data_IF_339992006730
#
_entry.id   IF_339992006730
#
_cell.length_a   1.000
_cell.length_b   1.000
_cell.length_c   1.000
_cell.angle_alpha   90.00
_cell.angle_beta   90.00
_cell.angle_gamma   90.00
#
_symmetry.space_group_name_H-M   'P 1'
#
loop_
_entity.id
_entity.type
_entity.pdbx_description
1 polymer ?
#
# COMPACT_ATOMS: atom_id res chain seq x y z
N UNK A 1 -22.86 0.19 -6.24
CA UNK A 1 -21.09 0.37 -7.01
C UNK A 1 -20.69 1.45 -6.30
N UNK A 2 -19.24 1.56 -6.03
CA UNK A 2 -18.55 2.62 -5.17
C UNK A 2 -17.62 3.19 -6.84
N UNK A 3 -17.60 4.32 -6.98
CA UNK A 3 -16.68 5.09 -8.36
C UNK A 3 -15.68 6.07 -7.42
N UNK A 4 -14.67 5.97 -7.75
CA UNK A 4 -13.69 7.13 -7.18
C UNK A 4 -12.89 7.24 -8.56
N UNK A 5 -12.08 8.79 -8.64
CA UNK A 5 -10.36 8.56 -9.47
C UNK A 5 -9.59 8.07 -8.43
N UNK A 6 -8.55 7.73 -9.07
CA UNK A 6 -7.24 7.43 -8.42
C UNK A 6 -5.76 8.15 -8.92
N UNK A 7 -6.02 9.41 -8.06
CA UNK A 7 -5.41 10.56 -8.46
C UNK A 7 -3.45 10.18 -7.86
N UNK A 8 -3.21 9.36 -7.15
CA UNK A 8 -1.51 8.94 -7.24
C UNK A 8 -1.90 7.55 -6.95
N UNK A 9 -0.47 7.20 -7.28
CA UNK A 9 0.19 6.15 -6.54
C UNK A 9 2.11 5.79 -6.61
N UNK A 10 2.03 5.34 -5.45
CA UNK A 10 3.13 5.00 -4.82
C UNK A 10 3.28 3.35 -4.70
N UNK A 11 5.15 3.27 -4.87
CA UNK A 11 5.46 1.78 -4.88
C UNK A 11 6.88 2.06 -4.05
N UNK A 12 7.10 0.94 -3.64
CA UNK A 12 9.00 0.76 -3.33
C UNK A 12 8.45 -0.55 -2.78
N UNK A 13 9.89 -1.38 -3.82
CA UNK A 13 10.81 -2.32 -3.25
C UNK A 13 11.92 -2.39 -3.19
N UNK A 14 13.11 -3.54 -2.75
CA UNK A 14 14.47 -3.63 -3.00
C UNK A 14 14.75 -3.04 -5.21
N UNK A 15 13.56 -3.66 -5.71
CA UNK A 15 13.33 -3.58 -7.21
C UNK A 15 13.24 -2.60 -7.74
N UNK A 16 12.02 -1.30 -6.83
CA UNK A 16 11.84 -0.07 -7.91
C UNK A 16 11.47 0.48 -6.77
N UNK A 17 12.05 2.15 -6.87
CA UNK A 17 11.62 3.11 -6.21
C UNK A 17 10.60 3.95 -6.03
N UNK A 18 9.43 3.81 -7.02
CA UNK A 18 8.50 4.32 -7.49
C UNK A 18 7.27 3.80 -8.77
N UNK A 19 6.61 4.60 -8.96
CA UNK A 19 5.34 3.92 -10.34
C UNK A 19 6.60 4.05 -11.30
N UNK A 20 7.03 4.87 -11.82
CA UNK A 20 7.82 5.03 -13.01
C UNK A 20 8.80 4.39 -13.17
N UNK A 21 9.57 3.48 -12.40
CA UNK A 21 10.25 2.89 -12.41
C UNK A 21 9.50 1.20 -12.54
N UNK A 22 8.80 0.75 -11.71
CA UNK A 22 7.64 -0.51 -11.18
C UNK A 22 7.25 -0.22 -12.99
N UNK A 23 6.84 0.97 -13.69
CA UNK A 23 6.17 0.61 -15.11
C UNK A 23 7.53 -0.04 -15.97
N UNK A 24 8.40 0.47 -16.03
CA UNK A 24 9.65 -0.01 -16.71
C UNK A 24 9.49 -1.75 -16.14
N UNK A 25 9.98 -2.04 -15.29
CA UNK A 25 9.97 -3.34 -14.34
C UNK A 25 8.74 -4.07 -15.25
N UNK A 26 7.64 -3.36 -15.21
CA UNK A 26 6.46 -4.54 -16.00
C UNK A 26 6.45 -4.61 -17.33
N UNK A 27 6.68 -3.62 -17.89
CA UNK A 27 7.55 -3.50 -19.60
C UNK A 27 8.34 -5.07 -20.19
N UNK A 28 9.17 -5.13 -18.77
CA UNK A 28 10.53 -6.02 -18.88
C UNK A 28 11.76 -5.01 -19.56
N UNK A 29 11.71 -4.16 -18.80
CA UNK A 29 12.78 -3.03 -18.30
C UNK A 29 13.98 -2.94 -17.90
N UNK A 30 15.24 -3.32 -18.35
CA UNK A 30 15.96 -3.30 -16.79
C UNK A 30 16.36 -2.12 -16.54
N UNK A 31 16.17 -2.06 -14.80
CA UNK A 31 16.05 -1.11 -13.70
C UNK A 31 17.35 -1.08 -12.94
N UNK A 32 17.76 -0.19 -12.86
CA UNK A 32 18.97 -0.36 -11.40
C UNK A 32 18.65 -0.59 -10.52
N UNK A 33 19.39 -2.42 -10.38
CA UNK A 33 19.02 -2.45 -8.60
C UNK A 33 19.41 -2.03 -7.40
N UNK A 34 18.62 -1.30 -6.67
CA UNK A 34 19.33 -0.85 -5.03
C UNK A 34 18.08 0.65 -4.67
N UNK A 35 17.22 0.20 -4.81
CA UNK A 35 16.00 1.25 -4.17
C UNK A 35 15.83 1.43 -2.58
N UNK A 36 16.65 2.90 -2.85
CA UNK A 36 17.17 3.11 -1.39
C UNK A 36 15.74 3.75 -0.98
N UNK A 37 15.30 3.62 0.23
CA UNK A 37 14.21 3.85 0.78
C UNK A 37 14.55 5.78 1.43
N UNK A 38 13.50 6.34 1.06
CA UNK A 38 14.04 8.08 1.20
C UNK A 38 13.37 8.54 1.90
N UNK A 39 12.46 8.03 3.28
CA UNK A 39 11.36 8.64 3.82
C UNK A 39 11.85 10.02 4.15
N UNK A 40 11.63 11.48 3.51
CA UNK A 40 12.26 12.45 3.96
C UNK A 40 11.22 13.40 4.34
N UNK A 41 9.79 13.16 4.23
CA UNK A 41 8.87 13.26 5.16
C UNK A 41 8.82 13.28 6.88
N UNK A 42 9.56 12.21 7.03
CA UNK A 42 9.88 11.97 8.36
C UNK A 42 10.73 12.65 8.96
N UNK A 43 11.09 13.63 10.25
CA UNK A 43 12.39 14.52 10.56
C UNK A 43 13.12 13.58 10.99
N UNK A 44 14.61 14.15 10.63
CA UNK A 44 15.64 13.59 11.05
C UNK A 44 16.42 12.74 12.63
N UNK A 45 15.31 13.61 13.38
CA UNK A 45 15.61 12.82 15.00
C UNK A 45 14.28 11.77 14.47
N UNK A 46 13.15 11.61 14.43
CA UNK A 46 11.96 10.71 14.40
C UNK A 46 12.60 9.49 13.42
N UNK A 47 13.17 9.90 12.14
CA UNK A 47 13.18 8.84 11.19
C UNK A 47 14.34 7.70 11.55
N UNK A 48 15.16 8.19 13.03
CA UNK A 48 16.32 7.63 13.79
C UNK A 48 15.38 6.75 14.51
N UNK A 49 14.28 6.69 14.89
CA UNK A 49 13.64 6.07 15.73
C UNK A 49 12.75 4.80 15.03
N UNK A 50 11.81 5.56 14.25
CA UNK A 50 11.07 5.01 13.04
C UNK A 50 12.04 3.68 12.30
N UNK A 51 11.01 2.63 12.52
CA UNK A 51 11.46 1.25 12.09
C UNK A 51 11.08 1.10 10.51
N UNK A 52 12.10 0.10 9.49
CA UNK A 52 11.73 0.11 8.79
C UNK A 52 10.35 -0.03 8.23
N UNK A 53 9.91 -0.66 8.51
CA UNK A 53 7.99 -0.71 8.05
C UNK A 53 7.31 0.41 8.14
N UNK A 54 7.92 1.24 9.09
CA UNK A 54 7.16 2.92 9.22
C UNK A 54 7.30 3.43 7.77
N UNK A 55 8.65 3.36 7.52
CA UNK A 55 9.40 4.40 7.06
C UNK A 55 9.34 3.94 5.39
N UNK A 56 8.53 2.56 5.05
CA UNK A 56 8.01 2.12 3.65
C UNK A 56 6.42 2.63 3.83
N UNK A 57 5.49 2.84 4.11
CA UNK A 57 4.58 3.20 4.82
C UNK A 57 4.35 5.03 4.16
N UNK A 58 4.96 5.38 5.03
CA UNK A 58 5.16 6.86 4.97
C UNK A 58 6.15 7.69 3.53
N UNK A 59 7.20 6.73 3.06
CA UNK A 59 7.33 6.82 1.74
C UNK A 59 6.92 6.96 0.88
N UNK A 60 5.82 5.42 0.42
CA UNK A 60 5.08 5.65 -0.93
C UNK A 60 3.82 6.66 -0.52
N UNK A 61 3.41 6.50 0.65
CA UNK A 61 1.91 7.25 0.63
C UNK A 61 2.50 9.07 0.40
N UNK A 62 3.67 9.52 0.75
CA UNK A 62 4.27 10.56 0.30
C UNK A 62 4.15 10.56 -1.02
N UNK A 63 4.75 9.53 -1.99
CA UNK A 63 5.08 9.55 -3.29
C UNK A 63 3.36 9.67 -4.31
N UNK A 64 2.53 9.04 -3.73
CA UNK A 64 1.30 9.21 -4.21
C UNK A 64 0.20 10.61 -4.06
N UNK A 65 0.99 10.93 -2.99
CA UNK A 65 0.61 12.20 -2.56
C UNK A 65 1.26 13.23 -3.70
N UNK A 66 2.62 13.31 -4.07
CA UNK A 66 3.06 13.74 -4.64
C UNK A 66 2.74 14.10 -5.98
N UNK A 67 2.45 12.75 -6.46
CA UNK A 67 1.88 12.39 -8.04
C UNK A 67 0.52 13.04 -8.25
N UNK A 68 -0.44 13.12 -7.52
CA UNK A 68 -1.55 13.74 -7.45
C UNK A 68 -1.38 15.24 -7.11
N UNK A 69 -0.66 15.74 -6.60
CA UNK A 69 -0.25 16.93 -5.93
C UNK A 69 -1.32 17.49 -5.06
N UNK A 70 -1.62 16.86 -4.00
CA UNK A 70 -2.62 17.23 -2.94
C UNK A 70 -1.60 17.48 -1.48
N UNK A 71 -2.37 18.42 -0.52
CA UNK A 71 -1.57 18.42 0.46
C UNK A 71 -1.77 16.96 1.12
N UNK A 72 -0.94 16.81 1.78
CA UNK A 72 -0.66 15.52 2.77
C UNK A 72 -1.33 15.81 4.01
N UNK A 73 -1.99 16.55 4.43
CA UNK A 73 -2.86 17.04 5.34
C UNK A 73 -3.90 16.90 5.53
N UNK A 74 -4.94 17.08 4.62
CA UNK A 74 -5.85 16.88 4.32
C UNK A 74 -6.59 15.69 3.45
N UNK A 75 -5.56 14.29 3.14
CA UNK A 75 -5.90 13.31 2.90
C UNK A 75 -6.36 12.56 4.22
N UNK A 76 -7.56 11.49 4.63
CA UNK A 76 -7.85 10.40 5.09
C UNK A 76 -6.12 9.49 4.80
N UNK A 77 -6.54 8.28 5.79
CA UNK A 77 -5.34 7.45 5.65
C UNK A 77 -6.01 6.06 5.93
N UNK A 78 -5.66 4.69 5.18
CA UNK A 78 -5.92 3.50 5.40
C UNK A 78 -4.72 2.67 5.27
N UNK A 79 -4.32 2.22 6.61
CA UNK A 79 -3.06 1.63 6.75
C UNK A 79 -3.29 0.38 6.40
N UNK A 80 -2.99 -1.14 5.80
CA UNK A 80 -3.19 -2.23 5.78
C UNK A 80 -1.62 -3.33 5.64
N UNK A 81 -1.82 -4.34 6.92
CA UNK A 81 -0.65 -5.13 6.55
C UNK A 81 -1.31 -6.62 7.48
N UNK A 82 -1.20 -7.34 6.78
CA UNK A 82 -1.74 -8.87 7.09
C UNK A 82 -0.90 -9.10 8.04
N UNK A 83 0.56 -9.27 8.54
CA UNK A 83 1.22 -9.26 9.35
C UNK A 83 1.26 -8.40 10.54
N UNK A 84 1.34 -7.04 10.00
CA UNK A 84 2.18 -6.01 11.00
C UNK A 84 3.61 -6.06 11.31
N UNK A 85 4.28 -5.52 11.93
CA UNK A 85 6.13 -5.53 12.45
C UNK A 85 6.15 -6.54 12.72
N UNK A 86 6.55 -7.27 12.16
CA UNK A 86 6.47 -8.96 12.43
C UNK A 86 8.12 -8.83 13.24
N UNK A 87 8.94 -7.76 12.94
CA UNK A 87 10.42 -7.52 13.32
C UNK A 87 10.09 -7.17 14.99
N UNK A 88 8.81 -6.27 14.70
CA UNK A 88 9.42 -5.51 16.32
C UNK A 88 8.34 -6.73 17.31
N UNK A 89 7.52 -7.54 16.60
CA UNK A 89 7.02 -8.82 17.44
C UNK A 89 7.97 -9.74 17.48
N UNK A 90 8.56 -9.94 17.38
CA UNK A 90 9.83 -11.19 17.06
C UNK A 90 10.17 -10.76 18.30
N UNK A 91 11.06 -9.14 18.14
CA UNK A 91 12.01 -8.56 19.33
C UNK A 91 11.01 -8.58 20.37
N UNK A 92 9.61 -8.46 20.77
CA UNK A 92 9.14 -7.99 22.07
C UNK A 92 9.17 -9.68 22.65
N UNK A 93 8.53 -10.75 21.88
CA UNK A 93 8.49 -12.29 22.38
C UNK A 93 9.92 -12.35 23.12
N UNK A 94 11.02 -12.10 22.36
CA UNK A 94 12.32 -12.91 22.44
C UNK A 94 12.67 -12.17 23.51
N UNK A 95 12.51 -10.98 24.14
CA UNK A 95 12.57 -9.53 25.31
C UNK A 95 12.00 -10.14 26.60
N UNK A 96 10.95 -10.28 26.50
CA UNK A 96 9.57 -10.87 27.26
C UNK A 96 10.32 -12.23 28.12
N UNK A 97 10.52 -13.23 26.71
CA UNK A 97 10.48 -14.43 27.19
C UNK A 97 12.33 -14.82 28.18
N UNK A 98 12.91 -13.47 27.90
CA UNK A 98 14.48 -13.80 28.41
C UNK A 98 14.75 -12.89 29.63
N UNK A 99 14.33 -11.43 29.64
CA UNK A 99 14.38 -10.20 29.91
C UNK A 99 13.90 -9.33 30.27
N UNK A 100 12.30 -9.57 30.59
CA UNK A 100 11.23 -8.86 30.83
C UNK A 100 11.43 -7.40 30.89
N UNK A 101 12.29 -7.48 31.82
CA UNK A 101 12.28 -5.83 32.61
C UNK A 101 12.84 -5.08 31.31
N UNK A 102 13.43 -5.14 30.45
CA UNK A 102 14.34 -4.69 29.44
C UNK A 102 14.11 -4.43 28.14
N UNK A 103 12.36 -4.14 27.88
CA UNK A 103 12.01 -3.94 27.01
C UNK A 103 11.90 -2.48 26.56
N UNK A 104 12.51 -2.14 25.52
CA UNK A 104 12.67 -0.48 25.15
C UNK A 104 10.83 -0.49 24.91
N UNK A 105 10.79 0.76 25.67
CA UNK A 105 9.55 1.89 25.28
C UNK A 105 9.79 2.54 24.21
N UNK A 106 10.32 2.92 23.23
CA UNK A 106 10.55 2.88 21.76
C UNK A 106 9.98 1.76 20.84
N UNK A 107 10.69 0.66 21.53
CA UNK A 107 9.90 -0.01 20.17
C UNK A 107 8.49 -0.69 20.63
N UNK A 108 8.41 -0.81 21.81
CA UNK A 108 6.94 -1.22 22.40
C UNK A 108 5.72 -0.09 21.64
N UNK A 109 5.80 1.16 21.65
CA UNK A 109 5.42 2.26 20.72
C UNK A 109 4.89 2.11 19.57
N UNK A 110 6.23 1.52 18.85
CA UNK A 110 6.13 0.97 17.81
C UNK A 110 5.56 -0.06 17.22
N UNK A 111 4.87 -0.84 18.60
CA UNK A 111 4.37 -2.56 17.64
C UNK A 111 2.97 -2.18 17.45
N UNK A 112 2.44 -1.52 17.98
CA UNK A 112 1.13 -1.17 17.28
C UNK A 112 0.80 -1.32 15.76
N UNK A 113 -0.44 -1.91 15.36
CA UNK A 113 -0.41 -1.58 14.00
C UNK A 113 -0.55 -0.31 13.06
N UNK A 114 -1.43 0.69 13.64
CA UNK A 114 -1.72 1.89 13.24
C UNK A 114 -0.45 2.95 13.44
N UNK A 115 1.40 2.21 13.92
CA UNK A 115 2.04 3.34 13.83
C UNK A 115 2.20 4.04 12.89
N UNK A 116 2.20 2.89 11.62
CA UNK A 116 2.67 3.49 10.11
C UNK A 116 1.41 5.64 10.08
N UNK A 117 0.20 5.23 10.25
CA UNK A 117 -0.45 6.23 10.42
C UNK A 117 -0.23 7.41 11.16
N UNK A 118 0.31 6.91 12.65
CA UNK A 118 0.45 8.02 13.76
C UNK A 118 1.77 8.56 13.41
N UNK A 119 3.06 7.96 12.59
CA UNK A 119 4.17 8.39 12.01
C UNK A 119 3.54 9.60 10.69
N UNK A 120 3.02 9.64 9.87
CA UNK A 120 2.45 10.15 8.51
C UNK A 120 1.55 11.81 9.55
N UNK A 121 0.83 11.13 10.49
CA UNK A 121 0.15 12.58 10.84
C UNK A 121 0.78 13.46 11.91
N UNK A 122 2.13 13.10 12.67
CA UNK A 122 2.59 13.92 13.14
C UNK A 122 3.72 14.55 11.74
N UNK A 123 4.11 13.84 10.91
CA UNK A 123 4.58 14.10 9.81
C UNK A 123 4.10 15.52 9.12
N UNK A 124 2.84 14.84 8.69
CA UNK A 124 2.08 15.93 7.99
C UNK A 124 1.36 17.03 8.64
N UNK A 125 1.29 16.92 10.25
CA UNK A 125 0.45 17.86 10.72
C UNK A 125 -1.13 17.73 10.26
N UNK A 126 -0.96 16.72 9.43
CA UNK A 126 -2.80 15.53 9.59
C UNK A 126 -3.52 15.55 10.70
N UNK A 127 -4.65 16.01 10.35
CA UNK A 127 -5.82 15.30 12.02
C UNK A 127 -7.00 15.04 10.85
N UNK A 128 -6.98 14.50 10.02
CA UNK A 128 -7.92 13.67 9.01
C UNK A 128 -8.14 12.19 9.76
N UNK A 129 -9.08 11.28 9.38
CA UNK A 129 -9.15 10.04 9.41
C UNK A 129 -7.98 9.29 9.18
N UNK A 130 -8.00 8.27 10.23
CA UNK A 130 -6.58 7.58 10.10
C UNK A 130 -6.67 5.81 10.49
N UNK A 131 -7.23 5.17 10.05
CA UNK A 131 -7.12 3.76 9.75
C UNK A 131 -6.06 2.78 10.08
N UNK A 132 -6.26 1.47 10.65
CA UNK A 132 -5.29 0.84 10.53
C UNK A 132 -5.97 -0.57 10.30
N UNK A 133 -6.03 -1.59 9.43
CA UNK A 133 -6.82 -3.01 8.84
C UNK A 133 -5.88 -4.02 8.91
N UNK A 134 -6.48 -5.06 8.82
CA UNK A 134 -5.89 -6.74 8.76
C UNK A 134 -6.53 -7.34 8.45
N UNK A 135 -6.70 -8.23 7.46
CA UNK A 135 -7.14 -9.08 6.63
C UNK A 135 -6.17 -10.43 6.61
N UNK A 136 -4.95 -10.47 7.30
CA UNK A 136 -3.95 -11.38 6.73
C UNK A 136 -4.04 -11.62 5.04
N UNK A 137 -3.82 -12.54 4.15
CA UNK A 137 -3.56 -12.29 2.90
C UNK A 137 -4.70 -11.45 1.91
N UNK A 138 -5.84 -11.37 2.76
CA UNK A 138 -6.59 -10.12 1.80
C UNK A 138 -6.79 -9.06 2.13
N UNK A 139 -5.51 -8.33 3.30
CA UNK A 139 -5.40 -7.22 3.82
C UNK A 139 -5.66 -5.61 2.73
N UNK A 140 -4.51 -6.17 1.43
CA UNK A 140 -4.88 -5.64 0.52
C UNK A 140 -6.49 -4.53 -0.45
N UNK A 141 -7.21 -6.13 -0.12
CA UNK A 141 -8.75 -6.00 -1.05
C UNK A 141 -9.81 -5.17 0.24
N UNK A 142 -9.30 -5.61 1.26
CA UNK A 142 -9.75 -4.73 2.69
C UNK A 142 -9.71 -3.58 2.94
N UNK A 143 -8.36 -2.93 2.27
CA UNK A 143 -7.84 -1.46 2.60
C UNK A 143 -8.71 -0.75 1.45
N UNK A 144 -8.81 -1.62 0.06
CA UNK A 144 -9.26 -1.18 -1.20
C UNK A 144 -10.46 -0.40 -0.78
N UNK A 145 -11.44 -1.51 -0.17
CA UNK A 145 -13.21 -1.41 0.58
C UNK A 145 -13.20 -0.52 1.09
N UNK A 146 -12.56 0.04 2.14
CA UNK A 146 -12.12 0.57 3.16
C UNK A 146 -12.28 2.16 3.09
N UNK A 147 -10.75 2.12 2.39
CA UNK A 147 -10.88 3.80 1.44
C UNK A 147 -11.62 4.00 0.33
N UNK A 148 -12.33 2.99 -0.65
CA UNK A 148 -13.62 3.26 -1.36
C UNK A 148 -14.84 3.99 -0.81
N UNK A 149 -14.95 3.37 0.52
CA UNK A 149 -16.13 3.40 1.32
C UNK A 149 -15.97 5.12 1.59
N UNK A 150 -15.15 5.32 2.86
CA UNK A 150 -14.68 6.57 3.14
C UNK A 150 -14.95 7.61 1.96
N UNK A 151 -13.98 7.47 1.03
CA UNK A 151 -14.11 8.28 0.00
C UNK A 151 -15.25 8.65 -0.98
N UNK A 152 -16.07 7.69 -0.82
CA UNK A 152 -17.66 8.05 -1.31
C UNK A 152 -18.56 8.17 -0.09
N UNK A 153 -18.71 8.03 0.79
CA UNK A 153 -19.15 8.56 1.93
C UNK A 153 -19.18 9.55 2.52
N UNK A 154 -17.71 9.56 3.08
CA UNK A 154 -17.49 11.04 3.48
C UNK A 154 -16.91 12.24 2.83
N UNK A 155 -17.07 11.74 0.89
CA UNK A 155 -16.82 12.49 0.21
C UNK A 155 -15.52 13.26 0.19
N UNK A 156 -14.55 12.66 0.48
CA UNK A 156 -13.03 13.09 1.09
C UNK A 156 -11.71 12.54 0.10
N UNK A 157 -10.66 12.48 0.03
CA UNK A 157 -9.48 11.74 -0.46
C UNK A 157 -8.98 11.19 0.63
N UNK A 158 -8.60 9.35 -0.16
CA UNK A 158 -8.24 8.75 1.32
C UNK A 158 -7.18 8.25 0.16
N UNK A 159 -5.67 7.90 1.34
CA UNK A 159 -4.62 7.51 1.16
C UNK A 159 -4.70 6.21 1.64
N UNK A 160 -4.57 5.48 0.53
CA UNK A 160 -4.16 4.02 1.03
C UNK A 160 -3.01 3.17 0.95
N UNK A 161 -2.34 2.94 2.08
CA UNK A 161 -1.26 2.02 2.21
C UNK A 161 -1.36 0.82 2.67
N UNK A 162 -0.84 0.24 1.40
CA UNK A 162 -0.53 -1.84 1.62
C UNK A 162 0.90 -1.81 1.32
N UNK A 163 1.31 -3.05 2.77
CA UNK A 163 2.49 -3.63 2.88
C UNK A 163 2.61 -4.45 3.51
N UNK A 164 3.70 -5.38 2.94
CA UNK A 164 4.52 -6.38 4.44
C UNK A 164 6.33 -5.82 4.19
N UNK A 165 6.83 -6.41 5.10
CA UNK A 165 8.04 -6.51 5.39
C UNK A 165 8.61 -7.80 5.34
N UNK A 166 10.35 -7.96 5.25
CA UNK A 166 10.64 -9.42 5.15
C UNK A 166 10.59 -10.37 6.03
N UNK A 167 10.22 -11.19 6.62
CA UNK A 167 9.35 -12.12 7.02
C UNK A 167 11.20 -12.98 7.88
N UNK A 168 10.76 -12.40 9.71
CA UNK A 168 11.93 -13.03 10.90
C UNK A 168 11.93 -14.66 10.75
N UNK A 169 13.24 -14.91 10.86
CA UNK A 169 12.81 -17.06 10.67
C UNK A 169 11.80 -17.30 11.43
N UNK A 170 11.57 -16.70 12.71
CA UNK A 170 9.87 -17.54 13.16
C UNK A 170 9.09 -17.35 12.86
N UNK A 171 8.90 -16.43 11.78
CA UNK A 171 7.53 -16.52 11.06
C UNK A 171 7.41 -17.16 9.85
N UNK A 172 8.77 -17.74 9.24
CA UNK A 172 8.91 -18.62 8.01
C UNK A 172 7.34 -19.33 8.21
N UNK A 173 7.36 -20.32 8.89
CA UNK A 173 6.17 -21.08 9.16
C UNK A 173 4.89 -20.78 8.45
N UNK A 174 4.49 -19.44 8.46
CA UNK A 174 3.18 -19.14 8.41
C UNK A 174 3.42 -18.21 7.33
N UNK A 175 4.33 -17.21 7.30
CA UNK A 175 4.43 -15.95 5.75
C UNK A 175 5.65 -16.23 5.71
N UNK A 176 6.07 -16.62 4.53
CA UNK A 176 7.29 -16.80 3.76
C UNK A 176 7.89 -16.19 2.66
N UNK A 177 7.84 -14.59 3.27
CA UNK A 177 8.47 -14.22 1.99
C UNK A 177 9.67 -12.98 2.75
N UNK A 178 10.69 -12.99 1.83
CA UNK A 178 12.02 -12.21 1.68
C UNK A 178 12.12 -10.94 1.30
N UNK A 179 11.01 -10.33 0.35
CA UNK A 179 11.36 -9.26 -0.07
C UNK A 179 10.12 -8.36 0.69
N UNK A 180 10.56 -7.04 1.14
CA UNK A 180 9.53 -5.83 1.33
C UNK A 180 9.04 -5.40 -0.37
N UNK A 181 8.02 -4.94 0.62
CA UNK A 181 7.03 -4.09 -0.93
C UNK A 181 6.12 -3.36 -0.09
N UNK A 182 5.92 -2.18 -0.62
CA UNK A 182 4.89 -1.22 0.13
C UNK A 182 4.19 -0.66 -1.12
N UNK A 183 2.81 0.03 -1.20
CA UNK A 183 2.13 0.48 -2.43
C UNK A 183 0.66 1.44 -1.69
N UNK A 184 0.97 2.67 -2.19
CA UNK A 184 -0.25 3.36 -2.12
C UNK A 184 -0.97 3.69 -2.94
N UNK A 185 -2.21 3.97 -2.85
CA UNK A 185 -2.67 4.56 -3.51
C UNK A 185 -3.94 5.71 -3.25
N UNK A 186 -3.37 6.85 -3.88
CA UNK A 186 -4.61 7.92 -3.56
C UNK A 186 -6.04 7.87 -4.35
N UNK A 187 -7.06 7.86 -3.43
CA UNK A 187 -8.38 7.66 -3.88
C UNK A 187 -8.95 9.21 -3.87
N UNK A 188 -9.87 9.93 -4.79
CA UNK A 188 -10.68 11.09 -4.24
C UNK A 188 -11.82 10.61 -5.01
N UNK A 189 -13.05 11.76 -4.41
CA UNK A 189 -13.93 11.78 -5.09
C UNK A 189 -14.18 12.05 -6.36
N UNK A 190 -15.09 11.03 -7.12
CA UNK A 190 -15.10 11.13 -8.86
C UNK A 190 -15.29 13.04 -9.16
N UNK A 191 -14.58 13.44 -10.24
CA UNK A 191 -14.66 14.56 -10.69
C UNK A 191 -13.93 15.41 -9.95
N UNK A 192 -13.29 14.99 -8.71
CA UNK A 192 -12.65 16.07 -8.28
C UNK A 192 -10.66 16.48 -8.05
N UNK A 193 -10.57 15.18 -8.79
CA UNK A 193 -8.89 15.15 -9.68
C UNK A 193 -8.77 15.83 -10.58
N UNK A 194 -8.08 16.65 -10.91
CA UNK A 194 -8.72 17.30 -12.49
C UNK A 194 -7.62 16.22 -13.11
N UNK A 195 -7.03 15.40 -13.44
CA UNK A 195 -5.88 14.80 -13.95
C UNK A 195 -5.78 13.48 -12.86
N UNK A 196 -7.12 12.18 -13.14
CA UNK A 196 -6.54 11.13 -12.81
C UNK A 196 -5.73 9.97 -13.46
N UNK A 197 -5.06 9.61 -12.55
CA UNK A 197 -4.70 8.37 -13.37
C UNK A 197 -5.92 7.10 -14.09
N UNK A 198 -6.48 6.80 -13.61
CA UNK A 198 -7.98 6.43 -13.46
C UNK A 198 -9.34 6.06 -13.46
N UNK A 199 -10.21 5.97 -13.49
CA UNK A 199 -11.86 6.13 -13.20
C UNK A 199 -11.75 4.57 -12.39
N UNK A 200 -11.97 4.30 -11.12
CA UNK A 200 -12.23 3.01 -10.31
C UNK A 200 -13.39 2.60 -9.75
N UNK A 201 -14.02 1.39 -10.49
CA UNK A 201 -15.48 1.27 -9.98
C UNK A 201 -15.24 -0.15 -9.22
N UNK A 202 -16.08 -0.11 -7.82
CA UNK A 202 -16.37 -1.21 -6.60
C UNK A 202 -17.32 -1.65 -6.74
N UNK A 203 -17.77 -3.21 -6.44
CA UNK A 203 -17.97 -4.04 -6.39
C UNK A 203 -17.86 -4.92 -5.14
N UNK A 204 -18.96 -5.03 -4.38
CA UNK A 204 -18.43 -6.61 -3.62
C UNK A 204 -19.38 -7.38 -3.99
N UNK A 205 -18.85 -8.66 -4.20
CA UNK A 205 -19.28 -9.87 -4.64
C UNK A 205 -19.01 -11.29 -3.69
N UNK A 206 -20.20 -12.02 -3.31
CA UNK A 206 -20.53 -13.26 -2.33
C UNK A 206 -20.42 -14.39 -3.17
N UNK A 207 -19.75 -15.38 -3.10
CA UNK A 207 -19.77 -17.04 -3.89
C UNK A 207 -17.66 -17.27 -4.30
N UNK A 208 -17.74 -18.14 -4.51
CA UNK A 208 -17.05 -19.52 -5.05
C UNK A 208 -16.45 -18.06 -6.21
N UNK A 209 -15.37 -18.10 -5.92
CA UNK A 209 -14.27 -17.17 -7.39
C UNK A 209 -12.83 -17.49 -7.37
N UNK A 210 -12.90 -17.49 -8.55
CA UNK A 210 -11.26 -17.89 -8.96
C UNK A 210 -10.47 -17.01 -8.63
N UNK A 211 -9.16 -17.59 -7.67
CA UNK A 211 -8.25 -17.02 -7.04
C UNK A 211 -7.19 -15.66 -8.15
N UNK A 212 -6.97 -14.70 -8.18
CA UNK A 212 -5.66 -13.99 -8.78
C UNK A 212 -4.87 -14.88 -9.14
N UNK A 213 -4.50 -15.42 -9.63
CA UNK A 213 -3.20 -16.13 -9.85
C UNK A 213 -1.79 -14.44 -9.30
N UNK A 214 -0.96 -14.56 -8.39
CA UNK A 214 -0.16 -13.32 -7.85
C UNK A 214 0.55 -13.04 -9.45
N UNK A 215 0.42 -11.40 -9.47
CA UNK A 215 0.98 -11.27 -10.78
C UNK A 215 2.48 -11.34 -10.31
N UNK A 216 3.60 -11.86 -11.30
CA UNK A 216 5.15 -12.03 -11.46
C UNK A 216 5.31 -10.60 -12.17
N UNK A 217 6.59 -10.35 -11.48
CA UNK A 217 7.35 -9.23 -11.97
C UNK A 217 9.01 -9.94 -12.25
N UNK A 218 9.20 -9.79 -13.44
CA UNK A 218 10.76 -10.35 -14.00
C UNK A 218 11.64 -9.82 -13.17
N UNK A 219 12.43 -10.97 -12.24
CA UNK A 219 13.28 -10.71 -11.63
C UNK A 219 13.33 -10.36 -10.45
N UNK A 220 11.80 -10.58 -9.61
CA UNK A 220 11.37 -10.27 -8.31
C UNK A 220 10.59 -11.06 -7.73
N UNK A 221 10.83 -11.80 -6.77
CA UNK A 221 10.04 -12.71 -6.11
C UNK A 221 9.15 -12.23 -4.88
N UNK A 222 7.97 -11.69 -4.97
CA UNK A 222 6.99 -11.48 -4.18
C UNK A 222 5.61 -12.46 -4.49
N UNK A 223 5.65 -13.81 -5.00
CA UNK A 223 4.53 -14.21 -4.52
C UNK A 223 3.76 -14.69 -3.41
N UNK A 224 4.73 -14.77 -2.75
CA UNK A 224 4.16 -14.84 -1.08
C UNK A 224 3.97 -13.73 0.05
N UNK A 225 4.49 -12.25 -0.84
CA UNK A 225 4.31 -11.30 -0.09
C UNK A 225 2.44 -10.54 -0.11
N UNK A 226 1.81 -10.40 0.81
CA UNK A 226 0.72 -10.38 1.14
C UNK A 226 -0.01 -8.79 -0.04
N UNK A 227 0.66 -8.02 0.60
CA UNK A 227 0.61 -6.85 -0.11
C UNK A 227 0.76 -7.12 -1.59
N UNK A 228 1.55 -8.13 -2.21
CA UNK A 228 1.90 -8.25 -3.56
C UNK A 228 0.10 -8.79 -4.40
N UNK A 229 -0.42 -9.47 -3.74
CA UNK A 229 -1.71 -9.35 -4.28
C UNK A 229 -2.52 -8.15 -5.09
N UNK A 230 -2.82 -6.97 -4.62
CA UNK A 230 -2.41 -5.80 -5.56
C UNK A 230 -1.85 -5.11 -6.72
N UNK A 231 -0.64 -6.22 -7.14
CA UNK A 231 0.16 -5.91 -8.29
C UNK A 231 -0.35 -6.12 -9.35
N UNK A 232 -1.52 -7.00 -9.18
CA UNK A 232 -2.49 -7.22 -10.52
C UNK A 232 -3.31 -6.25 -10.73
N UNK A 233 -3.74 -5.12 -10.25
CA UNK A 233 -4.24 -4.22 -10.30
C UNK A 233 -3.50 -2.52 -11.03
N UNK A 234 -2.26 -2.57 -10.26
CA UNK A 234 -1.63 -2.07 -10.85
C UNK A 234 -0.25 -2.27 -12.05
N UNK A 235 -0.31 -3.36 -12.37
CA UNK A 235 -0.05 -3.49 -14.02
C UNK A 235 -1.18 -3.21 -14.64
N UNK A 236 -2.34 -3.64 -14.26
CA UNK A 236 -3.49 -3.24 -15.36
C UNK A 236 -3.45 -1.87 -15.67
N UNK A 237 -3.06 -1.08 -14.55
CA UNK A 237 -3.24 0.54 -14.40
C UNK A 237 -1.88 1.05 -15.79
N UNK A 238 -0.96 0.41 -15.31
CA UNK A 238 0.47 0.60 -15.83
C UNK A 238 0.17 -0.12 -17.62
N UNK A 239 -0.73 -0.96 -17.73
CA UNK A 239 -1.04 -1.29 -19.32
C UNK A 239 -2.01 -0.69 -19.80
N UNK A 240 -3.45 0.56 -19.25
CA UNK A 240 -4.04 1.26 -19.65
C UNK A 240 -5.09 1.07 -20.80
N UNK A 241 -5.33 -0.52 -20.21
CA UNK A 241 -6.43 -0.75 -20.80
C UNK A 241 -7.69 -0.81 -19.51
N UNK A 242 -9.29 -0.73 -20.31
CA UNK A 242 -9.95 -0.99 -19.92
C UNK A 242 -10.20 -2.17 -18.99
N UNK A 243 -10.43 -2.47 -17.81
CA UNK A 243 -10.38 -4.05 -17.09
C UNK A 243 -11.39 -4.31 -15.95
N UNK A 244 -11.12 -5.68 -16.00
CA UNK A 244 -12.17 -5.99 -14.47
C UNK A 244 -10.99 -6.89 -14.23
N UNK A 245 -10.69 -6.90 -12.35
CA UNK A 245 -10.11 -7.37 -11.52
C UNK A 245 -11.35 -8.07 -10.51
N UNK A 246 -10.59 -9.35 -9.57
CA UNK A 246 -11.35 -9.19 -8.21
C UNK A 246 -10.69 -9.76 -7.41
N UNK A 247 -10.31 -8.73 -6.37
CA UNK A 247 -9.72 -9.38 -4.98
C UNK A 247 -10.14 -9.75 -3.75
N UNK A 248 -9.92 -10.99 -3.28
CA UNK A 248 -10.78 -11.62 -2.27
C UNK A 248 -10.59 -10.75 -0.93
N UNK A 249 -11.46 -10.52 -0.63
CA UNK A 249 -11.59 -9.53 0.99
C UNK A 249 -11.68 -10.31 1.93
N UNK A 250 -12.81 -11.72 1.88
CA UNK A 250 -12.81 -12.85 3.02
C UNK A 250 -12.91 -14.15 2.25
N UNK A 251 -12.99 -14.98 2.92
CA UNK A 251 -13.41 -16.41 2.53
C UNK A 251 -13.83 -16.48 1.19
N UNK A 252 -15.33 -15.82 1.26
CA UNK A 252 -16.42 -15.93 0.59
C UNK A 252 -16.90 -14.99 0.02
N UNK A 253 -16.12 -13.68 -0.28
CA UNK A 253 -16.16 -12.84 -0.25
C UNK A 253 -15.23 -11.86 -1.76
N UNK A 254 -15.54 -11.26 -2.22
CA UNK A 254 -14.35 -10.22 -2.65
C UNK A 254 -14.52 -8.85 -3.47
N UNK A 255 -13.79 -8.51 -4.21
CA UNK A 255 -13.79 -6.44 -4.24
C UNK A 255 -13.52 -6.76 -5.99
N UNK A 256 -14.88 -6.81 -6.85
CA UNK A 256 -14.56 -6.85 -8.20
C UNK A 256 -14.10 -4.66 -8.68
N UNK A 257 -13.22 -5.06 -8.95
CA UNK A 257 -12.49 -3.89 -9.19
C UNK A 257 -12.74 -3.43 -10.86
N UNK A 258 -13.44 -2.43 -11.76
CA UNK A 258 -13.19 -1.83 -13.10
C UNK A 258 -12.55 -1.09 -12.87
N UNK A 259 -11.59 -1.07 -13.78
CA UNK A 259 -10.93 -0.05 -13.81
C UNK A 259 -10.71 0.69 -15.79
N UNK A 260 -11.16 2.10 -15.47
CA UNK A 260 -11.40 2.61 -16.43
C UNK A 260 -9.99 3.91 -16.90
N UNK A 261 -9.64 3.77 -18.32
CA UNK A 261 -8.61 4.80 -17.97
C UNK A 261 -8.84 6.50 -18.08
N UNK A 262 -8.26 7.32 -17.72
CA UNK A 262 -9.08 9.03 -17.59
C UNK A 262 -8.65 9.28 -19.28
N UNK A 263 -9.67 10.40 -19.56
CA UNK A 263 -9.82 10.54 -21.07
C UNK A 263 -9.08 11.57 -21.68
N UNK A 264 -8.53 12.31 -21.27
CA UNK A 264 -7.38 13.26 -21.05
C UNK A 264 -5.56 12.88 -21.35
N UNK A 265 -4.57 12.89 -22.28
CA UNK A 265 -5.12 12.84 -23.33
C UNK A 265 -4.02 12.39 -24.62
N UNK A 266 -5.00 12.42 -25.84
CA UNK A 266 -3.88 12.35 -27.33
C UNK A 266 -2.37 11.58 -27.32
N UNK A 267 -2.58 10.40 -28.17
CA UNK A 267 -1.12 10.45 -29.07
C UNK A 267 -0.50 11.84 -29.29
N UNK A 268 0.33 11.79 -28.77
CA UNK A 268 1.04 12.94 -29.81
C UNK A 268 1.99 12.44 -30.43
N UNK A 269 1.80 11.68 -31.90
CA UNK A 269 2.88 10.91 -32.61
C UNK A 269 2.27 11.76 -33.40
N UNK A 270 2.72 12.83 -34.16
CA UNK A 270 2.78 13.35 -35.30
C UNK A 270 3.92 12.89 -36.32
#
# INVERSE_FOLDING_TARGET
MAKVDLAGIGIWSEAFSGWEQFCAVARGEAVEAEAKLQPELISPRERRRAPQFVKMAVEVMDQACSMAEVERASVATVFASGMGDMQITDYMCRTLATMPRTLSPTKFHNSVHNAATGYWSIATGSNAPANAVSGYEHSGGVALLEGAIQAVEENIPVLIAVQEAAAPKPFKSVYDSDHPLAIALLLTPRGTCSSPVCELGFCVSTGDQSEIQPASLTGVDLERNFAAKILGLLLVIADGGISRLSLPIAQSASLAIDVTPSRDGSRADG
#
